data_IF_672553167590
#
_entry.id   IF_672553167590
#
_cell.length_a   1.000
_cell.length_b   1.000
_cell.length_c   1.000
_cell.angle_alpha   90.00
_cell.angle_beta   90.00
_cell.angle_gamma   90.00
#
_symmetry.space_group_name_H-M   'P 1'
#
loop_
_entity.id
_entity.type
_entity.pdbx_description
1 polymer ?
#
# COMPACT_ATOMS: atom_id res chain seq x y z
N UNK A 1 -28.61 -20.67 30.19
CA UNK A 1 -27.49 -20.79 29.34
C UNK A 1 -26.60 -20.04 29.35
N UNK A 2 -25.37 -20.45 29.92
CA UNK A 2 -24.15 -18.97 29.67
C UNK A 2 -23.77 -19.21 28.83
N UNK A 3 -23.58 -17.90 28.12
CA UNK A 3 -22.97 -17.12 27.07
C UNK A 3 -21.59 -17.20 26.54
N UNK A 4 -20.96 -18.36 26.43
CA UNK A 4 -19.61 -18.17 26.57
C UNK A 4 -19.16 -17.17 24.93
N UNK A 5 -19.63 -16.06 25.16
CA UNK A 5 -19.20 -15.10 24.35
C UNK A 5 -17.34 -14.66 25.00
N UNK A 6 -16.36 -14.57 24.68
CA UNK A 6 -14.87 -14.11 24.60
C UNK A 6 -14.26 -14.94 25.53
N UNK A 7 -13.60 -16.59 25.52
CA UNK A 7 -12.69 -16.78 26.22
C UNK A 7 -11.64 -16.48 25.27
N UNK A 8 -10.53 -15.49 26.01
CA UNK A 8 -9.32 -15.53 25.27
C UNK A 8 -8.22 -17.17 25.47
N UNK A 9 -7.86 -17.39 23.76
CA UNK A 9 -6.95 -18.58 23.81
C UNK A 9 -6.23 -18.01 24.68
N UNK A 10 -5.22 -19.06 25.31
CA UNK A 10 -3.77 -18.43 25.83
C UNK A 10 -3.22 -18.64 24.36
N UNK A 11 -2.64 -17.51 23.55
CA UNK A 11 -1.36 -17.60 23.34
C UNK A 11 -0.11 -18.20 23.52
N UNK A 12 0.37 -19.13 22.95
CA UNK A 12 1.45 -19.49 22.72
C UNK A 12 2.39 -17.92 22.90
N UNK A 13 3.24 -17.45 23.49
CA UNK A 13 4.77 -16.51 23.30
C UNK A 13 5.14 -17.38 22.20
N UNK A 14 5.40 -16.53 21.03
CA UNK A 14 6.23 -16.95 20.04
C UNK A 14 5.65 -17.51 18.62
N UNK A 15 4.22 -17.64 18.87
CA UNK A 15 3.32 -17.56 17.64
C UNK A 15 2.92 -16.61 16.81
N UNK A 16 3.44 -16.47 15.88
CA UNK A 16 3.12 -14.75 15.25
C UNK A 16 1.04 -14.99 14.79
N UNK A 17 0.65 -14.08 15.54
CA UNK A 17 -0.47 -14.00 15.25
C UNK A 17 -0.18 -12.54 13.92
N UNK A 18 -1.75 -12.58 13.09
CA UNK A 18 -2.08 -12.05 12.12
C UNK A 18 -2.90 -10.88 12.52
N UNK A 19 -2.37 -9.93 12.38
CA UNK A 19 -3.65 -8.58 12.20
C UNK A 19 -4.20 -8.72 11.77
N UNK A 20 -5.10 -7.85 11.45
CA UNK A 20 -6.21 -7.07 10.79
C UNK A 20 -5.84 -6.18 10.15
N UNK A 21 -5.81 -6.09 9.02
CA UNK A 21 -4.87 -4.98 8.44
C UNK A 21 -6.52 -3.77 8.00
N UNK A 22 -7.54 -4.24 8.44
CA UNK A 22 -8.88 -3.32 8.39
C UNK A 22 -9.01 -2.37 10.05
N UNK A 23 -8.58 -3.21 11.21
CA UNK A 23 -9.31 -3.07 12.08
C UNK A 23 -8.16 -3.16 14.07
N UNK A 24 -7.00 -3.31 12.79
CA UNK A 24 -5.60 -3.79 13.42
C UNK A 24 -5.27 -4.99 14.80
N UNK A 25 -6.71 -5.87 14.90
CA UNK A 25 -7.45 -6.78 15.74
C UNK A 25 -6.35 -8.00 15.13
N UNK A 26 -6.17 -8.86 15.98
CA UNK A 26 -5.45 -10.19 16.06
C UNK A 26 -6.54 -11.07 15.20
N UNK A 27 -6.74 -11.92 14.49
CA UNK A 27 -7.37 -12.62 13.97
C UNK A 27 -7.75 -13.70 14.44
N UNK A 28 -9.09 -14.44 14.56
CA UNK A 28 -9.77 -15.71 15.27
C UNK A 28 -9.54 -15.83 14.05
N UNK A 29 -10.83 -15.69 13.19
CA UNK A 29 -11.13 -15.90 12.01
C UNK A 29 -10.73 -15.34 10.68
N UNK A 30 -9.91 -16.25 9.51
CA UNK A 30 -10.28 -15.21 8.81
C UNK A 30 -11.30 -15.13 7.37
N UNK A 31 -11.54 -13.91 6.44
CA UNK A 31 -12.43 -13.92 5.86
C UNK A 31 -11.37 -14.08 4.38
N UNK A 32 -11.09 -14.42 3.19
CA UNK A 32 -10.58 -14.63 2.71
C UNK A 32 -10.85 -14.33 1.39
N UNK A 33 -10.61 -13.00 0.51
CA UNK A 33 -10.89 -12.65 -0.14
C UNK A 33 -11.14 -13.43 -2.11
N UNK A 34 -11.83 -13.25 -2.74
CA UNK A 34 -11.73 -13.74 -4.01
C UNK A 34 -12.16 -12.55 -4.97
N UNK A 35 -11.43 -12.51 -5.83
CA UNK A 35 -10.70 -13.04 -6.61
C UNK A 35 -9.21 -12.97 -6.14
N UNK A 36 -8.77 -11.87 -5.34
CA UNK A 36 -7.57 -11.02 -4.87
C UNK A 36 -6.76 -11.98 -3.77
N UNK A 37 -7.45 -12.89 -3.17
CA UNK A 37 -6.94 -13.69 -1.90
C UNK A 37 -6.43 -12.71 -0.68
N UNK A 38 -6.62 -11.44 -0.94
CA UNK A 38 -6.35 -10.73 0.51
C UNK A 38 -6.92 -11.13 1.67
N UNK A 39 -6.54 -11.04 2.64
CA UNK A 39 -7.11 -11.53 4.07
C UNK A 39 -7.21 -10.87 5.56
N UNK A 40 -8.49 -10.97 5.77
CA UNK A 40 -9.04 -9.67 6.66
C UNK A 40 -9.89 -10.65 8.45
N UNK A 41 -9.94 -10.12 9.27
CA UNK A 41 -10.84 -10.46 9.82
C UNK A 41 -12.13 -11.06 9.10
N UNK A 42 -12.86 -12.50 9.71
CA UNK A 42 -14.24 -12.51 9.01
C UNK A 42 -15.46 -11.55 8.80
N UNK A 43 -15.56 -10.51 10.08
CA UNK A 43 -16.19 -9.71 10.48
C UNK A 43 -15.88 -8.10 9.53
N UNK A 44 -14.42 -8.14 9.41
CA UNK A 44 -14.39 -7.10 8.74
C UNK A 44 -14.37 -6.80 6.93
N UNK A 45 -13.79 -8.43 6.61
CA UNK A 45 -14.25 -8.82 5.72
C UNK A 45 -15.90 -9.37 4.80
N UNK A 46 -16.51 -9.39 5.41
CA UNK A 46 -17.83 -9.42 5.50
C UNK A 46 -18.82 -7.99 5.31
N UNK A 47 -17.87 -6.56 5.53
CA UNK A 47 -18.68 -5.44 5.68
C UNK A 47 -17.95 -4.87 4.89
N UNK A 48 -17.07 -5.29 3.92
CA UNK A 48 -16.72 -4.45 2.60
C UNK A 48 -17.08 -4.70 1.40
N UNK A 49 -17.42 -4.35 0.15
CA UNK A 49 -17.77 -4.82 -1.06
C UNK A 49 -16.38 -5.16 -2.30
N UNK A 50 -15.59 -4.36 -1.69
CA UNK A 50 -13.82 -4.17 -2.13
C UNK A 50 -12.67 -4.62 -1.44
N UNK A 51 -11.77 -5.09 -1.80
CA UNK A 51 -10.77 -5.38 -1.02
C UNK A 51 -10.05 -3.91 -0.97
N UNK A 52 -9.75 -3.66 0.67
CA UNK A 52 -8.48 -2.33 0.68
C UNK A 52 -7.58 -2.12 0.32
N UNK A 53 -6.96 -3.63 -0.10
CA UNK A 53 -5.45 -3.53 -0.60
C UNK A 53 -5.15 -3.19 -1.88
N UNK A 54 -6.21 -4.01 -2.99
CA UNK A 54 -5.91 -4.16 -4.31
C UNK A 54 -6.98 -3.27 -5.06
N UNK A 55 -8.03 -2.81 -4.00
CA UNK A 55 -9.32 -2.35 -4.39
C UNK A 55 -10.32 -3.36 -5.32
N UNK A 56 -10.26 -4.62 -5.28
CA UNK A 56 -10.40 -5.42 -6.19
C UNK A 56 -12.20 -5.86 -5.98
N UNK A 57 -13.10 -5.95 -5.98
CA UNK A 57 -14.48 -6.87 -5.92
C UNK A 57 -14.48 -7.78 -5.56
N UNK A 58 -15.16 -7.88 -4.22
CA UNK A 58 -14.94 -9.13 -3.63
C UNK A 58 -16.15 -10.05 -4.08
N UNK A 59 -15.73 -10.87 -5.03
CA UNK A 59 -17.15 -11.78 -5.53
C UNK A 59 -17.33 -12.93 -4.44
N UNK A 60 -16.94 -13.26 -3.40
CA UNK A 60 -16.52 -14.25 -2.90
C UNK A 60 -15.66 -14.30 -1.41
N UNK A 61 -16.23 -14.13 -0.32
CA UNK A 61 -15.29 -14.81 0.97
C UNK A 61 -15.19 -16.31 1.25
N UNK A 62 -14.21 -16.41 1.65
CA UNK A 62 -13.90 -18.44 2.08
C UNK A 62 -13.31 -18.00 4.28
N UNK A 63 -14.42 -18.50 4.76
CA UNK A 63 -14.23 -18.62 6.16
C UNK A 63 -13.27 -19.80 6.39
N UNK A 64 -12.11 -19.00 6.85
CA UNK A 64 -10.80 -19.95 7.52
C UNK A 64 -10.68 -19.91 9.10
N UNK A 65 -10.62 -20.68 9.99
CA UNK A 65 -10.53 -20.35 11.29
C UNK A 65 -9.00 -20.63 11.34
N UNK A 66 -8.36 -19.92 12.61
CA UNK A 66 -7.01 -19.70 12.93
C UNK A 66 -6.17 -20.68 12.92
N UNK A 67 -7.44 -21.83 13.39
CA UNK A 67 -6.42 -23.50 14.09
C UNK A 67 -5.98 -24.03 12.74
N UNK A 68 -6.40 -23.41 11.24
CA UNK A 68 -5.98 -24.34 9.87
C UNK A 68 -5.21 -23.37 9.64
N UNK A 69 -4.34 -22.73 9.92
CA UNK A 69 -3.20 -21.44 9.31
C UNK A 69 -3.64 -20.79 8.00
N UNK A 70 -2.70 -19.90 7.82
CA UNK A 70 -2.49 -19.09 6.67
C UNK A 70 -1.35 -18.69 6.78
N UNK A 71 -0.76 -18.76 5.17
CA UNK A 71 0.64 -18.64 4.38
C UNK A 71 0.29 -17.18 3.89
N UNK A 72 0.93 -15.69 4.68
CA UNK A 72 0.53 -14.75 3.88
C UNK A 72 2.03 -13.97 3.22
N UNK A 73 1.86 -14.01 2.08
CA UNK A 73 3.02 -12.89 1.26
C UNK A 73 3.40 -11.84 2.22
N UNK A 74 4.92 -11.68 2.64
CA UNK A 74 5.43 -10.51 2.61
C UNK A 74 4.93 -9.08 1.51
N UNK A 75 5.32 -9.82 0.48
CA UNK A 75 5.52 -8.59 -0.86
C UNK A 75 3.71 -8.29 -1.25
N UNK A 76 2.85 -9.17 -1.22
CA UNK A 76 1.29 -9.21 -2.11
C UNK A 76 0.62 -8.96 -1.06
N UNK A 77 0.78 -9.54 0.41
CA UNK A 77 -0.68 -9.62 1.35
C UNK A 77 -1.45 -10.45 0.82
N UNK A 78 -1.02 -11.35 0.09
CA UNK A 78 -2.17 -12.29 -0.54
C UNK A 78 -1.85 -13.47 0.55
N UNK A 79 -3.07 -14.49 0.79
CA UNK A 79 -3.30 -15.19 1.35
C UNK A 79 -3.10 -16.89 0.91
N UNK A 80 -2.14 -18.23 1.66
CA UNK A 80 -2.65 -18.92 0.72
C UNK A 80 -2.55 -20.13 1.78
N UNK A 81 -3.55 -21.38 1.64
CA UNK A 81 -3.45 -22.73 2.47
C UNK A 81 -2.68 -23.15 2.64
N UNK A 82 -1.61 -22.93 1.63
CA UNK A 82 -0.10 -24.22 2.00
C UNK A 82 1.01 -23.27 1.61
N UNK A 83 2.30 -23.87 2.49
CA UNK A 83 3.25 -22.75 2.11
C UNK A 83 4.16 -23.29 0.58
N UNK A 84 3.66 -24.49 -0.57
CA UNK A 84 3.97 -24.53 -1.85
C UNK A 84 3.18 -23.45 -2.75
N UNK A 85 2.40 -23.17 -2.16
CA UNK A 85 1.10 -22.37 -3.13
C UNK A 85 2.07 -20.45 -2.72
N UNK A 86 2.07 -20.15 -1.41
CA UNK A 86 3.27 -19.15 -1.48
C UNK A 86 4.22 -19.32 -1.93
N UNK A 87 5.13 -20.13 -1.44
CA UNK A 87 6.76 -20.21 -2.27
C UNK A 87 6.58 -20.16 -3.77
N UNK A 88 5.75 -21.01 -4.56
CA UNK A 88 5.21 -20.46 -5.89
C UNK A 88 5.09 -19.36 -6.02
N UNK A 89 3.99 -18.69 -5.36
CA UNK A 89 3.86 -17.14 -5.36
C UNK A 89 4.71 -16.13 -5.59
N UNK A 90 5.89 -16.23 -3.94
CA UNK A 90 7.10 -15.83 -4.36
C UNK A 90 7.83 -15.74 -5.44
N UNK A 91 8.41 -17.27 -6.45
CA UNK A 91 9.03 -16.94 -7.32
C UNK A 91 8.57 -16.54 -8.20
N UNK A 92 7.27 -16.34 -8.40
CA UNK A 92 6.73 -15.90 -9.85
C UNK A 92 6.50 -14.65 -9.66
N UNK A 93 6.29 -13.96 -8.32
CA UNK A 93 6.70 -12.34 -8.56
C UNK A 93 7.88 -11.37 -8.69
N UNK A 94 9.25 -13.08 -7.68
CA UNK A 94 10.37 -12.31 -8.12
C UNK A 94 10.75 -12.30 -9.33
N UNK A 95 10.66 -13.45 -10.41
CA UNK A 95 10.58 -12.98 -12.02
C UNK A 95 9.75 -11.96 -12.65
N UNK A 96 9.04 -11.42 -11.61
CA UNK A 96 7.55 -10.60 -12.55
C UNK A 96 8.50 -9.21 -12.11
N UNK A 97 9.11 -8.97 -11.13
CA UNK A 97 10.02 -7.97 -10.96
C UNK A 97 10.84 -8.11 -11.39
N UNK A 98 12.08 -8.87 -11.63
CA UNK A 98 13.35 -8.72 -11.98
C UNK A 98 12.95 -8.05 -13.79
N UNK A 99 12.01 -9.17 -14.08
CA UNK A 99 11.61 -8.78 -15.74
C UNK A 99 11.44 -7.51 -15.62
N UNK A 100 10.15 -6.80 -14.72
CA UNK A 100 10.00 -5.04 -14.56
C UNK A 100 11.28 -4.08 -14.18
N UNK A 101 12.38 -4.53 -14.30
CA UNK A 101 13.64 -4.05 -13.26
C UNK A 101 14.51 -3.96 -14.70
N UNK A 102 15.05 -4.94 -15.52
CA UNK A 102 15.11 -5.09 -16.52
C UNK A 102 15.08 -4.32 -17.78
N UNK A 103 13.43 -4.31 -18.19
CA UNK A 103 12.76 -3.33 -18.55
C UNK A 103 12.72 -2.22 -18.45
N UNK A 104 12.53 -1.25 -17.24
CA UNK A 104 13.24 -0.28 -16.76
C UNK A 104 14.54 0.11 -17.05
N UNK A 105 15.40 -0.66 -17.02
CA UNK A 105 16.88 -0.07 -17.28
C UNK A 105 17.22 -0.18 -18.77
N UNK A 106 15.72 -0.09 -19.90
CA UNK A 106 15.95 -0.32 -21.48
C UNK A 106 16.16 1.69 -21.50
N UNK A 107 17.45 1.96 -21.90
CA UNK A 107 17.71 3.41 -21.75
C UNK A 107 16.63 3.98 -22.92
N UNK A 108 15.34 4.57 -22.31
CA UNK A 108 14.24 5.40 -22.84
C UNK A 108 15.13 6.78 -23.93
N UNK A 109 14.17 6.16 -25.17
CA UNK A 109 15.25 7.20 -26.29
C UNK A 109 15.08 8.38 -25.98
N UNK A 110 14.48 9.46 -24.90
CA UNK A 110 14.46 10.56 -24.83
C UNK A 110 15.10 10.86 -23.48
N UNK A 111 15.19 10.54 -22.94
CA UNK A 111 15.76 10.98 -21.76
C UNK A 111 17.34 11.03 -21.68
N UNK A 112 18.46 10.35 -22.08
CA UNK A 112 19.67 10.81 -22.73
C UNK A 112 19.85 11.74 -23.18
N UNK A 113 18.82 12.38 -23.92
CA UNK A 113 18.58 14.11 -25.15
C UNK A 113 18.48 14.95 -23.68
N UNK A 114 18.39 14.86 -22.65
CA UNK A 114 18.36 15.94 -21.73
C UNK A 114 19.97 15.92 -20.35
N UNK A 115 20.22 14.80 -20.32
CA UNK A 115 21.21 14.47 -19.73
C UNK A 115 22.39 15.52 -20.69
N UNK A 116 22.84 15.14 -21.54
CA UNK A 116 23.83 15.67 -22.93
C UNK A 116 23.41 17.22 -22.70
N UNK A 117 22.17 17.83 -23.33
CA UNK A 117 22.05 18.92 -22.99
C UNK A 117 22.59 19.61 -21.75
N UNK A 118 21.83 18.91 -20.17
CA UNK A 118 22.51 19.61 -18.79
C UNK A 118 24.18 19.72 -19.07
N UNK A 119 24.55 18.81 -19.24
CA UNK A 119 26.22 18.41 -19.41
C UNK A 119 27.22 19.48 -20.22
N UNK A 120 26.18 19.73 -21.12
CA UNK A 120 26.82 20.75 -22.54
C UNK A 120 26.59 22.32 -21.47
N UNK A 121 25.47 22.12 -20.62
CA UNK A 121 25.05 23.68 -20.27
C UNK A 121 25.83 23.74 -18.96
N UNK A 122 26.69 22.87 -18.30
CA UNK A 122 27.53 23.01 -17.13
C UNK A 122 29.03 22.70 -17.83
N UNK A 123 29.61 23.00 -18.89
CA UNK A 123 30.95 22.73 -19.64
C UNK A 123 31.10 24.13 -20.03
N UNK A 124 29.81 24.77 -20.40
CA UNK A 124 30.28 26.17 -21.28
C UNK A 124 29.47 27.22 -19.98
N UNK A 125 30.14 28.27 -19.49
CA UNK A 125 30.08 29.49 -19.16
C UNK A 125 28.67 29.50 -18.09
N UNK A 126 29.38 29.62 -16.98
CA UNK A 126 28.38 30.41 -15.68
C UNK A 126 26.62 30.79 -15.87
N UNK A 127 25.67 29.69 -15.70
CA UNK A 127 24.42 30.11 -14.98
C UNK A 127 24.07 31.70 -14.15
N UNK A 128 23.37 32.25 -15.25
CA UNK A 128 22.97 33.45 -14.71
C UNK A 128 21.59 33.11 -14.39
N UNK A 129 21.14 33.12 -12.86
CA UNK A 129 19.05 33.29 -13.22
C UNK A 129 18.48 34.03 -13.89
N UNK A 130 17.61 33.79 -14.25
CA UNK A 130 16.65 34.74 -14.93
C UNK A 130 15.99 36.03 -13.85
N UNK A 131 15.82 37.14 -14.90
CA UNK A 131 15.39 38.31 -13.98
C UNK A 131 14.40 38.24 -13.63
N UNK A 132 13.25 38.63 -12.42
CA UNK A 132 12.20 38.15 -11.86
C UNK A 132 10.96 39.50 -12.35
N UNK A 133 9.85 37.93 -12.46
CA UNK A 133 8.67 39.05 -13.29
C UNK A 133 8.49 40.00 -12.80
N UNK A 134 8.70 40.98 -13.96
CA UNK A 134 8.05 42.80 -13.74
C UNK A 134 7.11 42.65 -12.55
N UNK A 135 6.83 43.69 -11.94
CA UNK A 135 5.80 44.66 -11.35
C UNK A 135 4.23 44.04 -12.14
N UNK A 136 3.33 43.69 -11.44
CA UNK A 136 1.99 43.64 -12.02
C UNK A 136 1.29 45.28 -11.87
N UNK A 137 0.82 45.07 -13.70
CA UNK A 137 0.09 46.36 -13.89
C UNK A 137 -0.92 47.02 -12.59
N UNK A 138 -1.34 48.12 -12.61
CA UNK A 138 -1.73 48.79 -11.10
C UNK A 138 -3.03 48.47 -11.04
N UNK A 139 -4.01 47.35 -10.61
CA UNK A 139 -5.50 46.83 -10.70
C UNK A 139 -5.49 45.82 -10.46
N UNK A 140 -4.31 44.33 -10.50
CA UNK A 140 -4.93 43.12 -10.41
C UNK A 140 -5.61 42.88 -8.89
N UNK A 141 -6.30 42.31 -8.23
CA UNK A 141 -6.71 41.92 -7.43
C UNK A 141 -5.56 40.36 -7.00
N UNK A 142 -5.32 40.50 -5.75
CA UNK A 142 -4.39 39.48 -5.01
C UNK A 142 -5.04 38.09 -4.94
N UNK A 143 -4.36 37.23 -5.57
CA UNK A 143 -4.61 35.66 -5.05
C UNK A 143 -4.31 35.36 -3.46
N UNK A 144 -4.82 35.73 -2.28
CA UNK A 144 -4.85 35.01 -1.24
C UNK A 144 -4.63 33.39 -1.40
N UNK A 145 -2.76 33.07 -0.87
CA UNK A 145 -2.13 31.66 -1.51
C UNK A 145 -1.65 31.80 0.12
N UNK A 146 -2.84 31.42 1.41
CA UNK A 146 -2.56 30.69 2.70
C UNK A 146 -2.51 29.65 3.08
N UNK A 147 -0.71 29.39 3.38
CA UNK A 147 -1.00 28.05 4.12
C UNK A 147 -0.83 28.51 5.76
N UNK A 148 -2.03 27.56 6.55
CA UNK A 148 -1.87 27.21 7.69
C UNK A 148 -1.67 25.92 7.85
N UNK A 149 -0.99 25.09 8.87
CA UNK A 149 -1.04 24.66 10.15
C UNK A 149 -2.00 24.69 11.06
N UNK A 150 -1.00 23.18 11.61
CA UNK A 150 -1.75 21.80 12.51
C UNK A 150 -2.89 22.29 13.49
N UNK A 151 -3.89 21.54 13.40
CA UNK A 151 -4.53 21.41 14.35
C UNK A 151 -4.52 19.98 15.34
N UNK A 152 -4.28 19.77 16.87
CA UNK A 152 -4.94 19.37 17.57
C UNK A 152 -6.60 18.91 17.48
N UNK A 153 -6.99 17.41 17.85
CA UNK A 153 -8.26 17.32 18.11
C UNK A 153 -8.45 17.12 20.10
N UNK A 154 -9.50 18.02 20.03
CA UNK A 154 -9.81 17.91 21.56
C UNK A 154 -11.16 17.32 21.16
N UNK A 155 -11.64 16.26 22.42
CA UNK A 155 -12.59 14.96 22.79
C UNK A 155 -14.04 15.77 23.43
N UNK A 156 -14.98 15.19 22.62
CA UNK A 156 -16.11 15.73 23.94
C UNK A 156 -16.77 14.77 24.51
N UNK A 157 -17.35 15.82 25.95
CA UNK A 157 -17.96 14.89 27.38
C UNK A 157 -18.83 13.98 27.29
#
# INVERSE_FOLDING_TARGET
MSSQAGQLQARQRGRRAHLCAACDFPVAVYGRCAPCLHAYCLACAAAMPACLICRALITKLERIPAANGLFISPLTLQAFRTEADLAKHCRDMGETLEALMAAGAAPQPGYAAGQQQAQAAAAGGGWKPPPPPGPPPPGAPAAHGGYGRHGQVMVPR
#
